data_IF_732085706361
#
_entry.id   IF_732085706361
#
_cell.length_a   1.000
_cell.length_b   1.000
_cell.length_c   1.000
_cell.angle_alpha   90.00
_cell.angle_beta   90.00
_cell.angle_gamma   90.00
#
_symmetry.space_group_name_H-M   'P 1'
#
loop_
_entity.id
_entity.type
_entity.pdbx_description
1 polymer ?
#
# COMPACT_ATOMS: atom_id res chain seq x y z
N UNK A 1 17.58 -7.80 10.87
CA UNK A 1 16.28 -7.89 10.63
C UNK A 1 16.22 -8.39 9.05
N UNK A 2 14.67 -8.91 8.65
CA UNK A 2 14.62 -9.50 7.08
C UNK A 2 13.40 -8.40 6.96
N UNK A 3 13.46 -7.70 5.93
CA UNK A 3 12.35 -6.73 5.23
C UNK A 3 12.12 -7.43 4.11
N UNK A 4 10.75 -7.54 3.78
CA UNK A 4 9.94 -7.68 2.85
C UNK A 4 9.19 -6.29 2.17
N UNK A 5 9.71 -6.03 0.71
CA UNK A 5 8.79 -4.96 0.62
C UNK A 5 7.82 -5.42 -0.79
N UNK A 6 7.17 -4.89 -0.72
CA UNK A 6 5.69 -4.83 -2.12
C UNK A 6 5.77 -3.47 -2.51
N UNK A 7 6.24 -2.89 -3.64
CA UNK A 7 5.69 -1.79 -4.24
C UNK A 7 4.19 -2.07 -5.52
N UNK A 8 4.03 -1.16 -5.84
CA UNK A 8 3.06 -0.91 -7.28
C UNK A 8 1.97 -2.13 -7.07
N UNK A 9 1.21 -3.23 -6.36
CA UNK A 9 0.09 -3.95 -6.55
C UNK A 9 -0.63 -3.24 -7.82
N UNK A 10 -1.28 -2.27 -7.54
CA UNK A 10 -1.60 -1.58 -8.77
C UNK A 10 -2.95 -2.14 -8.95
N UNK A 11 -3.96 -3.20 -8.08
CA UNK A 11 -5.30 -3.81 -7.73
C UNK A 11 -6.02 -2.63 -8.68
N UNK A 12 -7.43 -3.38 -9.95
CA UNK A 12 -8.34 -2.81 -9.64
C UNK A 12 -9.58 -3.41 -10.51
N UNK A 13 -10.44 -3.32 -10.55
CA UNK A 13 -11.86 -4.41 -10.45
C UNK A 13 -11.17 -5.49 -12.08
N UNK A 14 -11.41 -6.50 -11.51
CA UNK A 14 -11.13 -7.36 -12.89
C UNK A 14 -9.60 -7.67 -12.97
N UNK A 15 -8.98 -7.31 -12.24
CA UNK A 15 -7.14 -7.83 -12.17
C UNK A 15 -7.00 -9.30 -11.88
N UNK A 16 -6.03 -9.87 -12.37
CA UNK A 16 -5.90 -11.34 -12.02
C UNK A 16 -4.83 -11.20 -10.69
N UNK A 17 -5.75 -11.62 -9.35
CA UNK A 17 -4.86 -11.70 -8.03
C UNK A 17 -3.60 -12.87 -7.40
N UNK A 18 -3.61 -12.95 -8.47
CA UNK A 18 -2.81 -14.76 -8.38
C UNK A 18 -0.88 -14.58 -7.57
N UNK A 19 -0.53 -12.99 -8.74
CA UNK A 19 0.80 -12.60 -7.95
C UNK A 19 0.99 -12.13 -6.29
N UNK A 20 -0.36 -12.05 -6.13
CA UNK A 20 -0.62 -11.78 -4.37
C UNK A 20 -0.46 -12.44 -3.66
N UNK A 21 -1.13 -13.80 -4.04
CA UNK A 21 -0.98 -14.92 -3.49
C UNK A 21 -0.02 -15.48 -3.41
N UNK A 22 1.27 -15.49 -4.37
CA UNK A 22 2.26 -16.01 -3.93
C UNK A 22 3.33 -15.26 -3.60
N UNK A 23 3.48 -13.73 -3.46
CA UNK A 23 3.64 -12.72 -2.40
C UNK A 23 3.29 -13.34 -0.97
N UNK A 24 2.10 -13.54 -0.47
CA UNK A 24 2.08 -14.13 0.34
C UNK A 24 2.51 -15.47 0.84
N UNK A 25 2.95 -16.80 0.20
CA UNK A 25 3.57 -17.26 0.19
C UNK A 25 4.75 -17.28 0.45
N UNK A 26 5.22 -16.76 -0.76
CA UNK A 26 6.88 -16.24 -0.12
C UNK A 26 7.53 -15.76 1.27
N UNK A 27 6.12 -14.38 1.46
CA UNK A 27 6.35 -14.10 2.86
C UNK A 27 6.24 -15.19 3.77
N UNK A 28 5.82 -16.38 3.68
CA UNK A 28 5.37 -17.74 5.16
C UNK A 28 6.58 -18.62 4.61
N UNK A 29 7.35 -18.93 3.57
CA UNK A 29 8.49 -19.51 3.43
C UNK A 29 9.85 -18.46 3.77
N UNK A 30 9.68 -17.03 4.19
CA UNK A 30 10.97 -16.19 4.37
C UNK A 30 10.63 -15.95 5.57
N UNK A 31 9.67 -15.72 6.14
CA UNK A 31 9.33 -15.22 7.62
C UNK A 31 10.10 -13.97 7.71
N UNK A 32 9.81 -13.07 7.44
CA UNK A 32 10.57 -11.54 6.86
C UNK A 32 10.07 -11.46 8.99
N UNK A 33 10.35 -10.53 9.00
CA UNK A 33 10.52 -9.58 10.81
C UNK A 33 9.79 -8.61 10.29
N UNK A 34 9.72 -7.69 9.10
CA UNK A 34 8.74 -6.89 8.55
C UNK A 34 8.39 -6.84 7.67
N UNK A 35 6.99 -6.81 7.07
CA UNK A 35 6.77 -6.09 5.67
C UNK A 35 6.60 -5.05 5.79
N UNK A 36 6.85 -4.16 4.12
CA UNK A 36 6.68 -3.08 4.14
C UNK A 36 5.59 -2.98 2.95
N UNK A 37 4.66 -2.27 2.61
CA UNK A 37 3.77 -1.96 1.09
C UNK A 37 4.05 -0.44 1.08
N UNK A 38 4.89 -0.26 -0.01
CA UNK A 38 4.69 1.38 -0.25
C UNK A 38 4.34 1.86 -1.40
N UNK A 39 2.92 1.68 -1.10
CA UNK A 39 2.03 2.21 -1.60
C UNK A 39 1.16 1.97 -3.09
N UNK A 40 0.39 2.35 -3.55
CA UNK A 40 -0.22 2.25 -4.56
C UNK A 40 -0.70 0.62 -5.13
N UNK A 41 -1.35 0.43 -4.30
CA UNK A 41 -1.86 -1.02 -4.05
C UNK A 41 -3.33 -0.91 -5.02
N UNK A 42 -4.42 0.16 -4.52
CA UNK A 42 -5.06 0.50 -4.93
C UNK A 42 -5.29 1.27 -6.26
N UNK A 43 -5.17 0.91 -7.20
CA UNK A 43 -5.10 1.73 -8.87
C UNK A 43 -6.25 2.66 -8.80
N UNK A 44 -7.09 2.76 -7.88
CA UNK A 44 -8.27 4.03 -7.94
C UNK A 44 -8.91 4.57 -9.65
N UNK A 45 -9.11 3.66 -10.48
CA UNK A 45 -9.25 4.19 -11.64
C UNK A 45 -10.63 5.47 -11.53
N UNK A 46 -11.22 4.82 -10.85
CA UNK A 46 -12.87 5.89 -10.12
C UNK A 46 -12.78 7.45 -10.54
N UNK A 47 -11.56 7.58 -9.50
CA UNK A 47 -10.81 8.84 -9.33
C UNK A 47 -9.73 9.21 -10.01
N UNK A 48 -9.00 8.62 -11.28
CA UNK A 48 -8.25 9.28 -12.01
C UNK A 48 -9.08 10.21 -12.98
N UNK A 49 -8.18 11.50 -12.91
CA UNK A 49 -8.52 12.85 -13.06
C UNK A 49 -7.89 12.71 -14.55
N UNK A 50 -7.29 11.48 -15.49
CA UNK A 50 -6.83 11.82 -16.67
C UNK A 50 -7.72 10.71 -17.87
N UNK A 51 -9.07 10.56 -17.25
CA UNK A 51 -10.22 9.96 -17.82
C UNK A 51 -11.77 10.50 -17.23
N UNK A 52 -11.67 11.93 -16.89
CA UNK A 52 -12.62 12.53 -16.94
C UNK A 52 -12.85 12.89 -18.45
N UNK A 53 -14.45 13.07 -18.76
CA UNK A 53 -15.12 12.34 -20.09
C UNK A 53 -15.02 12.02 -20.91
N UNK A 54 -13.98 11.04 -21.10
CA UNK A 54 -13.61 9.95 -21.92
C UNK A 54 -15.06 8.83 -21.30
N UNK A 55 -15.35 7.98 -22.51
CA UNK A 55 -16.37 7.23 -22.58
C UNK A 55 -15.90 6.08 -21.76
N UNK A 56 -15.10 5.72 -21.44
CA UNK A 56 -14.27 4.92 -20.18
C UNK A 56 -14.48 5.09 -18.84
N UNK A 57 -14.69 6.50 -18.24
CA UNK A 57 -15.29 6.86 -17.47
C UNK A 57 -16.46 6.15 -16.76
N UNK A 58 -17.62 6.14 -17.80
CA UNK A 58 -19.19 5.45 -17.86
C UNK A 58 -19.04 4.35 -16.87
N UNK A 59 -19.13 3.90 -15.77
CA UNK A 59 -18.93 2.26 -15.29
C UNK A 59 -18.20 2.57 -13.83
N UNK A 60 -17.27 3.23 -13.73
CA UNK A 60 -16.41 3.13 -12.65
C UNK A 60 -16.99 3.46 -11.67
N UNK A 61 -17.09 3.39 -10.49
CA UNK A 61 -17.64 3.35 -9.35
C UNK A 61 -16.37 2.98 -7.96
N UNK A 62 -16.50 4.09 -7.21
CA UNK A 62 -15.33 4.16 -6.05
C UNK A 62 -15.29 3.04 -5.18
N UNK A 63 -16.52 2.32 -5.41
CA UNK A 63 -16.79 0.67 -4.35
C UNK A 63 -16.24 -0.28 -4.73
N UNK A 64 -16.19 -0.24 -6.49
CA UNK A 64 -15.51 -1.67 -7.10
C UNK A 64 -13.98 -1.49 -6.67
N UNK A 65 -13.90 -0.06 -7.40
CA UNK A 65 -12.09 -0.27 -6.55
C UNK A 65 -11.69 -0.46 -5.73
N UNK A 66 -12.61 0.15 -4.44
CA UNK A 66 -12.23 -0.24 -2.69
C UNK A 66 -12.06 -1.86 -2.43
N UNK A 67 -13.43 -2.68 -2.89
CA UNK A 67 -13.98 -3.84 -3.17
C UNK A 67 -12.80 -4.71 -3.92
N UNK A 68 -12.37 -4.43 -5.12
CA UNK A 68 -11.32 -4.87 -5.85
C UNK A 68 -9.81 -4.81 -4.65
N UNK A 69 -9.39 -4.02 -4.25
CA UNK A 69 -8.12 -3.85 -3.49
C UNK A 69 -8.42 -4.77 -2.26
N UNK A 70 -9.06 -4.39 -1.48
CA UNK A 70 -9.65 -5.66 -0.27
C UNK A 70 -9.67 -6.76 -0.59
N UNK A 71 -10.09 -7.25 -2.01
CA UNK A 71 -9.98 -8.43 -2.37
C UNK A 71 -8.01 -8.65 -2.62
N UNK A 72 -7.48 -7.83 -3.26
CA UNK A 72 -5.97 -8.17 -3.23
C UNK A 72 -5.18 -8.30 -2.48
N UNK A 73 -5.81 -7.41 -1.00
CA UNK A 73 -4.59 -7.40 0.32
C UNK A 73 -5.38 -8.64 1.07
N UNK A 74 -6.20 -9.25 0.91
CA UNK A 74 -7.00 -10.64 1.67
C UNK A 74 -6.05 -11.68 0.38
N UNK A 75 -6.00 -11.99 -0.43
CA UNK A 75 -5.34 -12.88 -1.15
C UNK A 75 -3.74 -12.80 -1.04
N UNK A 76 -3.66 -11.45 -0.61
CA UNK A 76 -1.56 -11.50 0.21
C UNK A 76 -1.61 -11.94 1.68
N UNK A 77 -2.83 -11.49 2.20
CA UNK A 77 -2.58 -11.89 3.61
C UNK A 77 -2.93 -13.50 4.11
N UNK A 78 -3.77 -13.91 3.12
CA UNK A 78 -4.84 -15.26 3.64
C UNK A 78 -3.62 -16.51 3.76
N UNK A 79 -2.51 -16.35 3.01
CA UNK A 79 -1.59 -17.42 3.67
C UNK A 79 -0.48 -17.07 4.46
N UNK A 80 -0.45 -15.36 5.36
CA UNK A 80 0.01 -15.47 6.54
C UNK A 80 -0.73 -16.23 7.69
N UNK A 81 -1.77 -15.36 7.42
CA UNK A 81 -2.72 -15.80 8.59
C UNK A 81 -3.17 -17.78 8.82
N UNK A 82 -3.22 -18.17 7.59
CA UNK A 82 -3.28 -19.96 7.60
C UNK A 82 -2.43 -20.32 8.47
N UNK A 83 -0.76 -19.61 8.16
CA UNK A 83 0.37 -20.21 8.21
C UNK A 83 0.66 -19.78 9.98
N UNK A 84 -0.10 -18.69 10.50
CA UNK A 84 -0.16 -18.33 11.86
C UNK A 84 -1.15 -18.91 12.76
N UNK A 85 -2.02 -19.27 12.20
CA UNK A 85 -2.78 -20.61 13.16
C UNK A 85 -2.37 -22.07 13.41
N UNK A 86 -1.71 -22.21 11.49
CA UNK A 86 -1.26 -23.76 11.67
C UNK A 86 -0.37 -23.35 12.99
N UNK A 87 0.71 -22.33 13.41
CA UNK A 87 1.09 -22.27 14.55
C UNK A 87 1.36 -22.42 15.43
N UNK A 88 -0.05 -21.44 15.90
CA UNK A 88 -0.61 -21.23 16.99
C UNK A 88 -1.07 -23.12 17.48
N UNK A 89 -1.76 -23.80 16.67
CA UNK A 89 -2.45 -25.10 16.76
C UNK A 89 -1.56 -25.88 16.91
N UNK A 90 -0.32 -25.75 16.60
CA UNK A 90 1.03 -26.76 16.59
C UNK A 90 1.78 -26.39 18.12
N UNK A 91 1.17 -25.55 18.79
CA UNK A 91 1.98 -24.62 20.00
C UNK A 91 3.48 -24.36 19.61
N UNK A 92 3.44 -23.96 18.27
CA UNK A 92 5.11 -23.50 17.86
C UNK A 92 5.18 -22.05 18.09
N UNK A 93 6.33 -21.31 18.06
CA UNK A 93 6.12 -19.86 17.85
C UNK A 93 5.65 -18.94 17.22
N UNK A 94 4.75 -18.48 17.36
CA UNK A 94 3.90 -17.67 16.11
C UNK A 94 4.84 -16.88 15.62
N UNK A 95 4.93 -17.05 14.44
CA UNK A 95 5.29 -15.81 13.42
C UNK A 95 4.77 -14.64 13.25
N UNK A 96 5.34 -13.30 13.89
CA UNK A 96 4.13 -12.40 13.70
C UNK A 96 5.22 -10.59 13.21
N UNK A 97 4.84 -10.84 11.96
CA UNK A 97 5.55 -9.53 11.15
C UNK A 97 5.17 -8.57 11.28
N UNK A 98 6.04 -6.86 11.96
CA UNK A 98 5.35 -6.13 11.78
C UNK A 98 4.81 -5.51 10.38
N UNK A 99 3.55 -4.86 10.20
CA UNK A 99 3.03 -5.01 9.22
C UNK A 99 2.83 -3.18 9.09
N UNK A 100 3.71 -3.25 7.84
CA UNK A 100 4.05 -1.15 7.41
C UNK A 100 3.19 -1.09 6.25
N UNK A 101 2.16 -0.14 5.91
CA UNK A 101 1.99 0.55 4.74
C UNK A 101 2.17 2.00 4.96
N UNK A 102 2.89 2.33 3.24
CA UNK A 102 2.88 3.92 3.60
C UNK A 102 1.73 4.39 1.73
N UNK A 103 1.33 5.22 2.49
CA UNK A 103 0.19 5.30 1.19
C UNK A 103 0.89 5.80 0.10
N UNK A 104 0.07 5.55 -1.32
CA UNK A 104 0.79 6.08 -2.75
C UNK A 104 0.17 7.19 -3.12
N UNK A 105 0.51 7.46 -4.62
CA UNK A 105 -0.05 8.55 -4.71
C UNK A 105 -1.29 8.18 -5.52
N UNK A 106 -1.89 6.81 -5.96
CA UNK A 106 -2.97 6.25 -6.17
C UNK A 106 -4.01 6.35 -4.99
N UNK A 107 -3.95 5.88 -4.25
CA UNK A 107 -4.51 5.92 -2.49
C UNK A 107 -4.41 7.61 -2.42
N UNK A 108 -4.19 8.34 -2.44
CA UNK A 108 -4.17 9.80 -2.41
C UNK A 108 -4.83 10.77 -3.10
N UNK A 109 -5.77 9.71 -3.86
CA UNK A 109 -6.35 10.68 -5.04
C UNK A 109 -8.23 10.30 -4.24
N UNK A 110 -8.55 10.07 -3.49
CA UNK A 110 -9.30 10.27 -2.19
C UNK A 110 -9.39 11.11 -1.58
N UNK A 111 -8.42 12.09 -1.37
CA UNK A 111 -8.17 13.53 -0.47
C UNK A 111 -8.09 14.37 -1.51
N UNK A 112 -7.30 14.13 -2.97
CA UNK A 112 -7.35 14.88 -3.83
C UNK A 112 -9.27 15.45 -4.09
N UNK A 113 -9.68 14.16 -4.72
CA UNK A 113 -11.31 14.60 -5.15
C UNK A 113 -11.61 15.33 -3.76
N UNK A 114 -11.74 14.73 -2.60
CA UNK A 114 -12.47 15.68 -1.23
C UNK A 114 -12.54 16.88 -1.36
N UNK A 115 -11.03 17.34 -2.09
CA UNK A 115 -10.59 19.10 -1.61
C UNK A 115 -11.35 19.38 -3.23
N UNK A 116 -11.31 19.08 -3.97
CA UNK A 116 -11.99 19.24 -5.34
C UNK A 116 -13.71 19.27 -5.48
N UNK A 117 -14.18 18.24 -4.60
CA UNK A 117 -15.64 18.25 -3.76
C UNK A 117 -15.49 18.33 -2.48
N UNK A 118 -16.25 19.24 -2.08
CA UNK A 118 -16.18 18.87 -0.31
C UNK A 118 -17.37 18.21 -0.41
N UNK A 119 -18.43 17.92 -1.15
CA UNK A 119 -19.72 16.65 -0.75
C UNK A 119 -19.15 15.47 -0.47
N UNK A 120 -17.74 15.41 -0.90
CA UNK A 120 -17.01 14.00 -0.78
C UNK A 120 -16.77 13.86 0.55
N UNK A 121 -16.45 14.79 1.02
CA UNK A 121 -16.33 14.95 2.73
C UNK A 121 -17.24 13.81 3.49
N UNK A 122 -16.58 12.61 4.71
CA UNK A 122 -17.62 11.98 4.56
C UNK A 122 -18.15 10.65 4.40
N UNK A 123 -18.03 11.12 3.09
CA UNK A 123 -18.32 9.80 1.58
C UNK A 123 -17.19 9.18 1.32
N UNK A 124 -15.76 9.09 1.13
CA UNK A 124 -14.93 8.68 0.64
C UNK A 124 -13.78 8.93 1.89
N UNK A 125 -13.41 7.62 2.56
CA UNK A 125 -12.30 8.06 3.61
C UNK A 125 -11.00 7.15 3.02
N UNK A 126 -9.81 6.82 3.66
CA UNK A 126 -8.74 6.12 3.73
C UNK A 126 -9.04 4.70 4.45
N UNK A 127 -10.05 5.21 5.58
CA UNK A 127 -10.53 3.95 6.17
C UNK A 127 -11.44 2.81 5.53
N UNK A 128 -11.76 3.52 4.23
CA UNK A 128 -12.78 2.32 3.62
C UNK A 128 -11.36 1.69 3.00
N UNK A 129 -10.14 1.37 3.24
CA UNK A 129 -8.98 0.93 2.81
C UNK A 129 -9.01 -0.90 3.93
N UNK A 130 -9.96 -0.33 4.96
CA UNK A 130 -9.73 -1.85 5.49
C UNK A 130 -8.15 -2.03 6.17
N UNK A 131 -7.16 -1.20 6.05
CA UNK A 131 -6.06 -1.41 6.13
C UNK A 131 -5.31 -1.66 7.92
N UNK A 132 -5.92 -1.16 8.52
CA UNK A 132 -5.62 -0.91 10.02
C UNK A 132 -6.44 -2.92 10.62
N UNK A 133 -7.72 -2.99 10.03
CA UNK A 133 -8.59 -4.06 10.55
C UNK A 133 -7.80 -4.92 9.92
N UNK A 134 -6.65 -5.21 8.87
CA UNK A 134 -6.17 -6.52 8.51
C UNK A 134 -4.68 -6.09 9.08
N UNK A 135 -4.36 -5.43 9.80
CA UNK A 135 -2.92 -5.35 10.90
C UNK A 135 -2.19 -4.46 10.14
N UNK A 136 -1.88 -3.56 9.86
CA UNK A 136 -1.51 -2.88 9.11
C UNK A 136 -1.44 -1.44 9.49
N UNK A 137 -0.53 -1.01 10.32
CA UNK A 137 0.25 0.36 10.67
C UNK A 137 0.50 1.61 9.09
N UNK A 138 -0.53 2.42 9.18
CA UNK A 138 -0.43 3.11 7.95
C UNK A 138 -0.06 4.48 8.40
N UNK A 139 0.66 4.71 6.98
CA UNK A 139 1.57 6.07 6.92
C UNK A 139 1.09 6.82 5.60
N UNK A 140 0.62 7.96 6.12
CA UNK A 140 0.47 9.37 4.98
C UNK A 140 1.71 9.41 4.05
N UNK A 141 0.42 10.10 2.89
CA UNK A 141 1.22 10.00 1.71
C UNK A 141 2.46 11.02 2.06
N UNK A 142 3.68 10.21 1.29
CA UNK A 142 5.08 11.17 1.94
C UNK A 142 5.64 11.36 3.14
N UNK A 143 4.66 10.68 3.95
CA UNK A 143 5.47 10.18 5.39
C UNK A 143 6.59 9.31 4.91
N UNK A 144 7.38 9.80 6.25
CA UNK A 144 8.65 8.76 5.68
C UNK A 144 8.70 8.25 7.55
N UNK A 145 8.73 6.45 7.18
CA UNK A 145 8.79 5.98 8.49
C UNK A 145 10.58 4.83 8.38
N UNK A 146 10.93 5.41 9.26
CA UNK A 146 12.29 4.73 9.66
C UNK A 146 12.14 3.24 10.30
N UNK A 147 12.62 1.90 9.72
CA UNK A 147 13.00 0.66 10.36
C UNK A 147 14.37 0.42 10.21
N UNK A 148 14.72 0.30 11.26
CA UNK A 148 16.13 -0.35 11.43
C UNK A 148 17.13 0.64 10.43
N UNK A 149 17.08 1.57 10.88
CA UNK A 149 18.00 2.31 10.36
C UNK A 149 17.64 2.93 8.52
N UNK A 150 16.65 2.40 8.08
CA UNK A 150 16.10 2.65 6.83
C UNK A 150 14.98 3.17 6.93
N UNK A 151 14.98 4.26 5.56
CA UNK A 151 13.98 4.95 5.62
C UNK A 151 12.80 4.35 4.35
N UNK A 152 11.67 4.16 4.42
CA UNK A 152 10.64 4.09 3.55
C UNK A 152 9.55 5.25 3.29
N UNK A 153 9.04 5.33 2.30
CA UNK A 153 8.11 6.16 1.40
C UNK A 153 7.63 5.86 0.38
N UNK A 154 6.45 5.85 -0.48
CA UNK A 154 6.07 5.76 -1.62
C UNK A 154 6.99 6.39 -2.05
N UNK A 155 7.56 7.59 -2.59
CA UNK A 155 9.04 8.29 -2.34
C UNK A 155 9.57 9.35 -2.13
N UNK A 156 10.58 9.40 -2.46
CA UNK A 156 11.05 10.78 -1.39
C UNK A 156 11.34 11.83 -2.72
N UNK A 157 10.57 13.18 -1.67
CA UNK A 157 10.86 14.60 -2.55
C UNK A 157 12.15 15.32 -2.25
N UNK A 158 12.07 16.42 -3.22
CA UNK A 158 13.68 17.13 -3.19
C UNK A 158 12.62 18.65 -2.76
N UNK A 159 13.18 19.75 -1.72
CA UNK A 159 12.84 21.02 -1.46
C UNK A 159 11.57 21.51 -1.43
N UNK A 160 11.11 22.41 -1.40
CA UNK A 160 9.91 23.23 -1.29
C UNK A 160 8.78 22.46 -2.03
N UNK A 161 9.23 22.32 -3.50
CA UNK A 161 8.24 21.87 -4.57
C UNK A 161 7.42 20.86 -4.29
N UNK A 162 8.46 19.70 -3.80
CA UNK A 162 7.85 18.07 -3.40
C UNK A 162 7.75 17.41 -4.43
N UNK A 163 9.05 17.54 -5.46
CA UNK A 163 9.52 16.75 -6.33
C UNK A 163 10.21 15.76 -6.18
N UNK A 164 9.55 14.66 -6.79
CA UNK A 164 10.58 13.43 -6.56
C UNK A 164 12.24 13.86 -6.48
N UNK A 165 13.01 13.07 -5.65
CA UNK A 165 14.06 12.79 -5.89
C UNK A 165 14.94 12.10 -7.08
N UNK A 166 15.62 12.62 -7.76
CA UNK A 166 15.76 11.63 -9.38
C UNK A 166 17.16 10.95 -9.46
N UNK A 167 17.97 10.81 -8.29
CA UNK A 167 18.66 9.86 -8.26
C UNK A 167 19.05 9.63 -6.90
N UNK A 168 19.92 8.10 -6.50
CA UNK A 168 20.14 7.58 -5.51
C UNK A 168 20.83 7.94 -4.75
N UNK A 169 22.13 8.82 -5.51
CA UNK A 169 23.41 9.98 -5.10
C UNK A 169 22.44 11.13 -4.22
N UNK A 170 21.55 11.77 -4.98
CA UNK A 170 20.78 12.93 -4.54
C UNK A 170 19.51 12.54 -3.47
N UNK A 171 19.27 11.41 -3.03
CA UNK A 171 19.11 10.81 -1.90
C UNK A 171 19.40 10.61 -0.54
N UNK A 172 20.92 9.53 -1.27
CA UNK A 172 21.44 9.67 0.18
C UNK A 172 22.29 10.90 0.31
N UNK A 173 22.62 11.84 -0.41
CA UNK A 173 23.00 13.15 0.58
C UNK A 173 22.10 13.78 1.25
N UNK A 174 20.98 14.02 1.01
CA UNK A 174 19.52 14.50 1.43
C UNK A 174 18.96 13.96 2.61
N UNK A 175 18.86 12.87 2.43
CA UNK A 175 18.54 11.77 3.44
C UNK A 175 19.37 11.16 4.41
N UNK A 176 20.77 11.14 4.18
CA UNK A 176 21.96 11.00 5.30
C UNK A 176 21.54 9.16 5.34
N UNK A 177 20.91 8.42 4.91
CA UNK A 177 20.37 6.73 5.52
C UNK A 177 20.11 6.66 3.75
N UNK A 178 19.59 4.83 4.24
CA UNK A 178 19.22 4.38 2.93
C UNK A 178 17.86 4.65 3.18
N UNK A 179 16.98 4.58 1.32
CA UNK A 179 15.97 5.01 1.33
C UNK A 179 15.43 3.70 0.13
N UNK A 180 14.12 3.60 0.64
CA UNK A 180 13.36 2.52 -0.13
C UNK A 180 11.99 3.32 -0.31
#
# INVERSE_FOLDING_TARGET
MKHMIIPDTQVKPGSKMEHLKWAGQYAVEKKPDVIIHIGDHWDMPSLSSWDVGKKSFEGRRYNDDIEAGIAGMREFMKPIWKEQERLRRNKDKTWKPRLVFCLGNHEQRIERAIEDDAKLEGLLSYDDFELEQMGWEVHGFLDVVVIDGIAYSHYFTSGIMGRPVSSAKLMLSKKHMSCV
#
